data_IF_310016959743
#
_entry.id   IF_310016959743
#
_cell.length_a   1.000
_cell.length_b   1.000
_cell.length_c   1.000
_cell.angle_alpha   90.00
_cell.angle_beta   90.00
_cell.angle_gamma   90.00
#
_symmetry.space_group_name_H-M   'P 1'
#
loop_
_entity.id
_entity.type
_entity.pdbx_description
1 polymer ?
#
# COMPACT_ATOMS: atom_id res chain seq x y z
N UNK A 1 -16.89 4.94 4.94
CA UNK A 1 -16.85 5.81 4.24
C UNK A 1 -15.04 5.95 4.31
N UNK A 2 -14.19 5.64 3.24
CA UNK A 2 -12.46 5.56 3.59
C UNK A 2 -12.52 6.67 3.36
N UNK A 3 -11.59 7.44 3.69
CA UNK A 3 -10.66 8.50 3.32
C UNK A 3 -9.84 7.96 2.43
N UNK A 4 -9.56 8.78 0.68
CA UNK A 4 -8.50 9.03 0.06
C UNK A 4 -7.55 9.72 0.54
N UNK A 5 -6.30 8.88 0.33
CA UNK A 5 -5.26 9.15 0.31
C UNK A 5 -3.92 9.31 -1.29
N UNK A 6 -3.42 10.24 -1.50
CA UNK A 6 -2.61 10.08 -2.83
C UNK A 6 -1.53 10.36 -2.43
N UNK A 7 -0.27 9.26 -2.25
CA UNK A 7 1.21 9.12 -2.28
C UNK A 7 1.57 9.45 -3.37
N UNK A 8 2.60 10.37 -3.67
CA UNK A 8 3.81 10.69 -5.04
C UNK A 8 5.00 9.50 -4.60
N UNK A 9 4.79 8.54 -5.50
CA UNK A 9 6.43 7.23 -5.35
C UNK A 9 6.23 7.18 -6.52
N UNK A 10 7.66 6.69 -6.78
CA UNK A 10 8.45 6.58 -8.39
C UNK A 10 7.59 5.24 -8.71
N UNK A 11 7.56 5.39 -10.32
CA UNK A 11 6.60 4.32 -11.03
C UNK A 11 7.02 3.05 -10.59
N UNK A 12 8.18 2.84 -10.17
CA UNK A 12 9.14 1.58 -10.20
C UNK A 12 8.93 0.69 -8.85
N UNK A 13 8.29 2.16 -7.81
CA UNK A 13 8.15 1.62 -6.32
C UNK A 13 6.45 1.22 -6.50
N UNK A 14 5.62 2.45 -7.18
CA UNK A 14 4.31 1.49 -7.49
C UNK A 14 4.07 0.22 -8.31
N UNK A 15 4.46 -0.26 -8.88
CA UNK A 15 5.06 -1.64 -9.63
C UNK A 15 4.90 -2.42 -8.74
N UNK A 16 6.31 -2.43 -7.71
CA UNK A 16 6.67 -3.70 -6.31
C UNK A 16 5.60 -3.38 -5.60
N UNK A 17 4.62 -2.30 -5.36
CA UNK A 17 3.72 -2.59 -4.64
C UNK A 17 2.86 -2.87 -4.68
N UNK A 18 2.18 -2.52 -5.89
CA UNK A 18 1.35 -3.41 -6.78
C UNK A 18 1.32 -4.96 -6.74
N UNK A 19 2.94 -5.54 -7.08
CA UNK A 19 3.16 -6.66 -6.88
C UNK A 19 2.94 -7.39 -5.96
N UNK A 20 3.27 -6.86 -4.89
CA UNK A 20 3.16 -7.22 -3.14
C UNK A 20 1.83 -7.09 -2.86
N UNK A 21 0.94 -6.23 -2.81
CA UNK A 21 -0.35 -6.21 -2.40
C UNK A 21 -1.42 -7.07 -3.54
N UNK A 22 -1.02 -7.72 -4.82
CA UNK A 22 -1.68 -8.58 -5.49
C UNK A 22 -1.47 -10.09 -4.82
N UNK A 23 0.26 -10.26 -4.67
CA UNK A 23 0.42 -11.10 -3.71
C UNK A 23 -0.26 -11.60 -2.70
N UNK A 24 -0.36 -10.58 -1.94
CA UNK A 24 -1.52 -10.97 -0.83
C UNK A 24 -2.81 -10.77 -0.92
N UNK A 25 -3.39 -10.75 -2.30
CA UNK A 25 -4.72 -10.91 -2.78
C UNK A 25 -5.60 -9.81 -2.10
N UNK A 26 -4.96 -8.64 -1.72
CA UNK A 26 -5.55 -7.40 -1.70
C UNK A 26 -5.91 -6.48 -2.46
N UNK A 27 -6.24 -5.28 -2.33
CA UNK A 27 -5.96 -4.08 -3.03
C UNK A 27 -4.95 -2.97 -2.28
N UNK A 28 -4.44 -2.43 -3.29
CA UNK A 28 -3.56 -1.65 -2.80
C UNK A 28 -3.73 -0.70 -2.25
N UNK A 29 -4.51 0.04 -1.22
CA UNK A 29 -5.40 0.58 -0.21
C UNK A 29 -4.99 -0.36 0.97
N UNK A 30 -5.67 -2.04 1.02
CA UNK A 30 -5.50 -2.42 2.33
C UNK A 30 -4.25 -2.68 2.26
N UNK A 31 -3.09 -3.65 1.22
CA UNK A 31 -1.61 -3.51 1.56
C UNK A 31 -1.36 -2.19 2.06
N UNK A 32 -1.16 -1.44 1.48
CA UNK A 32 -0.64 -0.34 2.06
C UNK A 32 -1.26 0.06 3.96
N UNK A 33 -2.30 0.46 4.40
CA UNK A 33 -2.91 0.58 5.54
C UNK A 33 -2.23 -0.71 6.21
N UNK A 34 -2.10 -1.95 6.24
CA UNK A 34 -1.80 -2.24 6.71
C UNK A 34 -0.38 -2.16 7.13
N UNK A 35 1.03 -1.78 5.99
CA UNK A 35 2.50 -2.27 5.83
C UNK A 35 2.12 -0.64 6.83
N UNK A 36 1.31 -0.27 7.03
CA UNK A 36 1.98 1.84 7.35
C UNK A 36 1.36 1.55 9.04
N UNK A 37 0.42 0.78 9.18
CA UNK A 37 -0.29 0.46 10.74
C UNK A 37 1.55 0.13 11.29
N UNK A 38 1.24 -1.37 10.61
CA UNK A 38 3.15 -2.40 11.38
C UNK A 38 4.26 -1.13 11.23
N UNK A 39 4.28 -0.16 10.48
CA UNK A 39 5.65 0.86 10.64
C UNK A 39 5.18 1.90 11.50
N UNK A 40 4.16 1.92 12.19
CA UNK A 40 3.88 3.01 13.21
C UNK A 40 3.37 2.28 14.57
N UNK A 41 3.65 0.80 14.64
CA UNK A 41 3.28 0.19 15.64
C UNK A 41 4.66 -0.32 16.29
N UNK A 42 6.05 -0.08 15.48
CA UNK A 42 7.53 -0.49 15.83
C UNK A 42 7.92 0.71 15.91
#
# INVERSE_FOLDING_TARGET
>A
MQASCSLRVTPELHRAVTAAAKAHGQSLNQWATGVLRDAVAR
#
